data_IF_877043214391
#
_entry.id   IF_877043214391
#
_cell.length_a   1.000
_cell.length_b   1.000
_cell.length_c   1.000
_cell.angle_alpha   90.00
_cell.angle_beta   90.00
_cell.angle_gamma   90.00
#
_symmetry.space_group_name_H-M   'P 1'
#
loop_
_entity.id
_entity.type
_entity.pdbx_description
1 polymer ?
#
# COMPACT_ATOMS: atom_id res chain seq x y z
N UNK A 1 -2.14 -14.38 -9.92
CA UNK A 1 -2.27 -14.04 -11.13
C UNK A 1 -1.10 -12.47 -11.46
N UNK A 2 -0.41 -12.61 -12.55
CA UNK A 2 0.41 -11.16 -12.58
C UNK A 2 -0.46 -10.20 -12.73
N UNK A 3 0.38 -9.02 -12.38
CA UNK A 3 -0.09 -7.82 -12.84
C UNK A 3 -0.50 -7.67 -14.17
N UNK A 4 -1.95 -6.82 -14.21
CA UNK A 4 -2.21 -6.38 -15.57
C UNK A 4 -0.65 -5.67 -16.30
N UNK A 5 -0.39 -5.10 -15.79
CA UNK A 5 0.73 -4.07 -16.57
C UNK A 5 2.13 -5.02 -17.02
N UNK A 6 2.45 -5.67 -16.04
CA UNK A 6 2.90 -7.15 -16.19
C UNK A 6 2.94 -7.82 -17.74
N UNK A 7 1.36 -8.13 -17.86
CA UNK A 7 0.93 -8.90 -19.09
C UNK A 7 1.31 -7.73 -20.23
N UNK A 8 0.58 -6.45 -19.96
CA UNK A 8 0.73 -5.55 -20.71
C UNK A 8 2.62 -5.74 -21.47
N UNK A 9 2.93 -5.51 -20.60
CA UNK A 9 4.66 -5.11 -20.67
C UNK A 9 4.86 -6.25 -21.69
N UNK A 10 4.96 -7.68 -21.01
CA UNK A 10 5.20 -8.59 -22.00
C UNK A 10 4.96 -8.43 -23.28
N UNK A 11 3.77 -8.38 -23.25
CA UNK A 11 3.06 -8.59 -24.65
C UNK A 11 3.72 -7.33 -25.65
N UNK A 12 4.55 -6.28 -25.62
CA UNK A 12 4.94 -5.29 -25.42
C UNK A 12 6.58 -5.59 -26.10
N UNK A 13 6.79 -6.25 -24.82
CA UNK A 13 8.63 -6.51 -25.71
C UNK A 13 8.51 -7.99 -26.59
N UNK A 14 7.17 -8.85 -26.36
CA UNK A 14 7.48 -9.04 -27.81
C UNK A 14 7.43 -8.36 -29.34
N UNK A 15 6.73 -7.29 -28.83
CA UNK A 15 6.56 -6.63 -30.14
C UNK A 15 7.78 -5.83 -30.79
N UNK A 16 8.79 -5.45 -29.39
CA UNK A 16 9.86 -4.74 -29.59
C UNK A 16 11.11 -6.10 -30.26
N UNK A 17 10.54 -7.30 -29.95
CA UNK A 17 11.46 -8.61 -30.28
C UNK A 17 11.11 -8.76 -32.10
N UNK A 18 10.56 -8.64 -32.07
CA UNK A 18 9.83 -8.89 -33.64
C UNK A 18 10.02 -7.80 -34.34
N UNK A 19 10.41 -6.47 -33.69
CA UNK A 19 10.69 -5.24 -34.41
C UNK A 19 12.25 -5.51 -34.72
N UNK A 20 12.98 -6.30 -34.32
CA UNK A 20 14.37 -6.39 -34.38
C UNK A 20 15.31 -5.74 -32.96
N UNK A 21 14.56 -5.51 -31.62
CA UNK A 21 15.13 -4.11 -30.92
C UNK A 21 15.29 -5.04 -29.97
N UNK A 22 15.80 -4.58 -29.40
CA UNK A 22 16.03 -5.46 -27.15
C UNK A 22 14.20 -5.31 -26.65
N UNK A 23 14.43 -6.24 -26.00
CA UNK A 23 13.47 -6.73 -25.35
C UNK A 23 13.24 -5.36 -24.06
N UNK A 24 14.22 -5.16 -23.79
CA UNK A 24 14.21 -4.09 -22.28
C UNK A 24 13.62 -2.61 -22.27
N UNK A 25 13.48 -2.16 -23.94
CA UNK A 25 12.85 -0.98 -23.69
C UNK A 25 10.98 -1.10 -24.03
N UNK A 26 10.65 -2.46 -24.31
CA UNK A 26 9.13 -2.43 -24.09
C UNK A 26 8.54 -2.34 -22.94
N UNK A 27 9.30 -1.69 -21.99
CA UNK A 27 8.40 -1.17 -20.77
C UNK A 27 7.52 -0.19 -21.05
N UNK A 28 6.20 -0.87 -20.05
CA UNK A 28 4.69 -0.10 -20.59
C UNK A 28 4.59 0.52 -18.94
N UNK A 29 3.96 1.73 -19.30
CA UNK A 29 3.83 2.31 -17.79
C UNK A 29 2.16 3.12 -17.91
N UNK A 30 1.37 3.71 -16.72
CA UNK A 30 0.19 4.13 -16.95
C UNK A 30 0.28 5.31 -17.79
N UNK A 31 -0.27 6.14 -19.14
CA UNK A 31 0.07 7.13 -19.33
C UNK A 31 -0.62 8.08 -18.16
N UNK A 32 1.06 9.23 -18.67
CA UNK A 32 1.14 10.77 -18.17
C UNK A 32 -0.33 11.33 -18.82
N UNK A 33 -1.09 10.97 -20.30
CA UNK A 33 -1.69 11.95 -21.09
C UNK A 33 -2.80 10.99 -21.23
N UNK A 34 -4.13 10.99 -20.13
CA UNK A 34 -4.81 9.87 -20.34
C UNK A 34 -6.33 10.72 -21.32
N UNK A 35 -6.16 11.66 -21.66
CA UNK A 35 -6.85 12.32 -22.83
C UNK A 35 -6.28 11.55 -24.41
N UNK A 36 -5.31 10.86 -24.34
CA UNK A 36 -4.58 10.74 -25.85
C UNK A 36 -4.36 8.88 -25.85
N UNK A 37 -4.48 8.13 -24.24
CA UNK A 37 -4.26 6.90 -24.46
C UNK A 37 -4.19 6.46 -23.07
N UNK A 38 -4.57 5.31 -22.61
CA UNK A 38 -4.26 4.72 -21.40
C UNK A 38 -3.23 4.25 -20.86
N UNK A 39 -2.41 3.82 -21.54
CA UNK A 39 -0.72 3.11 -21.18
C UNK A 39 0.11 3.58 -22.14
N UNK A 40 1.01 3.73 -22.33
CA UNK A 40 2.79 4.33 -23.04
C UNK A 40 3.68 3.25 -23.02
N UNK A 41 4.10 3.70 -24.07
CA UNK A 41 5.94 3.20 -23.74
C UNK A 41 6.96 3.85 -24.72
N UNK A 42 8.02 4.32 -23.71
CA UNK A 42 9.06 5.20 -24.18
C UNK A 42 10.14 5.17 -24.78
N UNK A 43 10.08 3.17 -24.93
CA UNK A 43 11.46 2.79 -25.38
C UNK A 43 11.83 3.03 -26.52
N UNK A 44 11.41 3.19 -27.72
CA UNK A 44 11.60 3.81 -29.32
C UNK A 44 12.81 4.59 -28.75
N UNK A 45 12.55 5.93 -27.99
CA UNK A 45 13.28 6.81 -27.77
C UNK A 45 14.36 6.34 -27.25
N UNK A 46 14.60 5.82 -26.00
CA UNK A 46 15.37 5.03 -25.67
C UNK A 46 16.44 4.01 -26.37
N UNK A 47 15.78 3.76 -27.32
CA UNK A 47 16.71 2.86 -28.29
C UNK A 47 17.41 3.23 -29.68
N UNK A 48 17.04 5.05 -29.78
CA UNK A 48 17.07 5.68 -30.77
C UNK A 48 19.28 5.75 -30.87
N UNK A 49 19.61 5.87 -29.60
CA UNK A 49 20.89 5.94 -29.39
C UNK A 49 21.66 4.77 -30.16
N UNK A 50 20.84 3.57 -29.33
CA UNK A 50 21.89 2.38 -29.94
C UNK A 50 21.82 1.86 -31.06
N UNK A 51 20.10 1.97 -31.40
CA UNK A 51 19.93 1.77 -33.14
C UNK A 51 20.39 2.05 -34.61
N UNK A 52 20.47 3.68 -34.09
CA UNK A 52 21.01 5.07 -34.80
C UNK A 52 19.93 4.86 -35.53
N UNK A 53 18.51 4.80 -35.08
CA UNK A 53 17.64 4.81 -35.90
C UNK A 53 16.41 6.02 -35.37
N UNK A 54 15.88 7.24 -36.50
CA UNK A 54 15.08 7.38 -35.88
C UNK A 54 13.85 6.87 -34.88
N UNK A 55 13.36 7.53 -33.68
CA UNK A 55 12.51 7.30 -32.32
C UNK A 55 11.05 6.90 -33.38
N UNK A 56 10.73 7.59 -34.05
CA UNK A 56 9.15 7.37 -34.86
C UNK A 56 9.26 6.15 -35.47
N UNK A 57 10.00 5.54 -36.42
CA UNK A 57 10.66 5.07 -37.32
C UNK A 57 10.42 3.23 -36.78
N UNK A 58 11.01 3.27 -35.53
CA UNK A 58 11.19 2.06 -34.64
C UNK A 58 9.66 2.28 -33.87
N UNK A 59 8.92 3.32 -33.65
CA UNK A 59 7.70 3.04 -32.46
C UNK A 59 6.84 2.44 -33.62
N UNK A 60 6.76 3.15 -34.92
CA UNK A 60 5.88 2.47 -36.01
C UNK A 60 6.07 0.94 -36.24
N UNK A 61 7.12 0.96 -36.87
CA UNK A 61 7.66 -1.18 -36.45
C UNK A 61 7.39 -1.56 -35.27
N UNK A 62 6.99 -1.48 -34.25
CA UNK A 62 6.67 -2.03 -33.16
C UNK A 62 5.28 -2.05 -33.20
N UNK A 63 4.60 -1.05 -33.27
CA UNK A 63 3.22 -0.50 -33.13
C UNK A 63 2.50 -1.73 -34.66
N UNK A 64 3.15 -1.49 -35.48
CA UNK A 64 2.92 -2.69 -36.25
C UNK A 64 2.83 -4.14 -36.50
N UNK A 65 4.20 -4.04 -35.54
CA UNK A 65 4.14 -5.98 -35.06
C UNK A 65 3.03 -6.21 -34.11
N UNK A 66 2.43 -5.01 -33.24
CA UNK A 66 1.43 -5.43 -32.19
C UNK A 66 -0.17 -5.22 -33.19
N UNK A 67 -0.09 -4.95 -34.22
CA UNK A 67 -1.41 -4.16 -34.82
C UNK A 67 -2.89 -5.36 -34.77
N UNK A 68 -2.22 -6.96 -34.91
CA UNK A 68 -3.11 -7.83 -34.51
C UNK A 68 -3.31 -8.57 -33.08
N UNK A 69 -2.57 -7.56 -32.25
CA UNK A 69 -2.60 -8.39 -31.02
C UNK A 69 -4.08 -8.18 -30.51
N UNK A 70 -4.62 -9.40 -29.18
CA UNK A 70 -6.01 -9.07 -28.84
C UNK A 70 -5.94 -8.45 -28.12
N UNK A 71 -4.81 -8.26 -27.31
CA UNK A 71 -4.45 -7.49 -25.78
C UNK A 71 -5.00 -5.78 -25.95
N UNK A 72 -4.39 -5.24 -27.46
CA UNK A 72 -4.79 -3.54 -27.43
C UNK A 72 -6.04 -3.88 -28.52
N UNK A 73 -6.75 -2.61 -28.14
CA UNK A 73 -7.74 -1.72 -29.11
C UNK A 73 -6.94 -0.90 -29.53
N UNK A 74 -6.10 -0.44 -29.53
CA UNK A 74 -5.31 0.38 -29.97
C UNK A 74 -3.66 0.63 -29.77
N UNK A 75 -3.14 0.49 -30.46
CA UNK A 75 -1.47 0.91 -30.95
C UNK A 75 -0.80 1.72 -31.61
N UNK A 76 -0.23 2.58 -31.07
CA UNK A 76 -0.12 3.97 -31.96
C UNK A 76 1.01 4.35 -31.31
N UNK A 77 1.76 4.62 -32.77
CA UNK A 77 2.83 5.36 -32.43
C UNK A 77 3.02 7.10 -32.80
N UNK A 78 3.53 8.23 -31.76
CA UNK A 78 3.11 9.42 -32.34
C UNK A 78 4.45 9.91 -31.75
N UNK A 79 5.00 11.44 -32.58
CA UNK A 79 6.16 11.82 -32.25
C UNK A 79 6.48 12.31 -31.39
N UNK A 80 7.17 12.68 -30.87
CA UNK A 80 8.86 11.58 -31.63
C UNK A 80 9.11 10.33 -31.78
N UNK A 81 8.36 9.36 -31.12
CA UNK A 81 8.72 7.83 -30.70
C UNK A 81 7.77 7.39 -29.52
N UNK A 82 6.68 7.88 -29.02
CA UNK A 82 6.11 7.13 -28.07
C UNK A 82 5.02 6.21 -28.80
N UNK A 83 4.91 5.32 -28.11
CA UNK A 83 3.90 4.69 -28.05
C UNK A 83 2.71 4.29 -27.09
N UNK A 84 1.66 4.79 -28.13
CA UNK A 84 0.80 4.62 -27.21
C UNK A 84 -0.46 3.30 -27.25
N UNK A 85 -1.15 3.04 -26.01
CA UNK A 85 -2.07 2.20 -26.27
C UNK A 85 -3.48 2.00 -25.54
N UNK A 86 -4.55 1.54 -26.34
CA UNK A 86 -5.64 1.39 -25.65
C UNK A 86 -5.93 -0.34 -25.34
N UNK A 87 -6.49 -1.24 -24.32
CA UNK A 87 -6.59 -2.27 -23.76
C UNK A 87 -7.78 -2.44 -24.84
N UNK A 88 -8.06 -3.62 -25.09
CA UNK A 88 -9.38 -4.14 -25.77
C UNK A 88 -10.30 -4.36 -24.75
N UNK A 89 -11.64 -3.97 -24.68
CA UNK A 89 -12.61 -4.94 -23.99
C UNK A 89 -12.54 -6.57 -23.23
N UNK A 90 -12.52 -7.00 -24.68
CA UNK A 90 -12.53 -8.50 -24.39
C UNK A 90 -11.68 -9.35 -23.26
N UNK A 91 -9.95 -8.60 -23.74
CA UNK A 91 -8.71 -8.67 -22.55
C UNK A 91 -8.96 -8.07 -21.63
N UNK A 92 -9.45 -6.94 -20.69
CA UNK A 92 -9.92 -6.77 -19.80
C UNK A 92 -11.00 -7.48 -19.13
N UNK A 93 -12.17 -7.81 -19.79
CA UNK A 93 -13.14 -8.79 -19.54
C UNK A 93 -12.80 -9.77 -18.71
N UNK A 94 -11.67 -10.95 -19.89
CA UNK A 94 -11.28 -11.74 -19.28
C UNK A 94 -10.02 -11.58 -17.83
N UNK A 95 -9.38 -10.69 -18.14
CA UNK A 95 -8.60 -10.59 -17.02
C UNK A 95 -9.33 -9.93 -15.64
N UNK A 96 -10.38 -9.52 -16.14
CA UNK A 96 -11.74 -8.86 -14.53
C UNK A 96 -12.47 -10.36 -14.26
N UNK A 97 -12.85 -11.55 -15.01
CA UNK A 97 -13.36 -12.56 -14.44
C UNK A 97 -12.16 -13.56 -14.28
N UNK A 98 -11.39 -13.53 -14.32
CA UNK A 98 -9.99 -13.99 -13.93
C UNK A 98 -10.15 -13.65 -12.39
N UNK A 99 -10.22 -12.28 -12.66
CA UNK A 99 -9.90 -12.28 -11.18
C UNK A 99 -11.13 -12.13 -9.94
N UNK A 100 -12.28 -12.25 -11.11
CA UNK A 100 -13.17 -12.38 -10.08
C UNK A 100 -13.48 -13.79 -9.40
N UNK A 101 -13.27 -15.01 -10.28
CA UNK A 101 -12.87 -16.58 -10.30
C UNK A 101 -11.34 -17.20 -9.01
N UNK A 102 -10.68 -15.69 -9.40
CA UNK A 102 -9.85 -16.08 -8.15
C UNK A 102 -9.81 -16.11 -6.90
N UNK A 103 -9.36 -16.74 -5.78
CA UNK A 103 -9.16 -16.64 -4.54
C UNK A 103 -8.27 -15.34 -4.28
N UNK A 104 -8.79 -14.40 -3.22
CA UNK A 104 -8.17 -13.19 -2.70
C UNK A 104 -8.50 -12.05 -4.02
N UNK A 105 -8.63 -11.63 -5.34
CA UNK A 105 -9.20 -11.68 -6.45
C UNK A 105 -7.52 -11.13 -7.67
N UNK A 106 -7.32 -12.70 -7.46
CA UNK A 106 -6.08 -12.89 -8.35
C UNK A 106 -4.37 -12.39 -7.69
N UNK A 107 -4.52 -11.58 -5.99
CA UNK A 107 -3.38 -11.49 -4.84
C UNK A 107 -3.17 -13.04 -4.85
N UNK A 108 -1.72 -12.89 -5.15
CA UNK A 108 -0.91 -14.00 -5.48
C UNK A 108 -0.40 -13.79 -4.02
N UNK A 109 -0.43 -15.36 -2.87
CA UNK A 109 0.43 -15.30 -1.27
C UNK A 109 1.95 -14.71 -1.50
N UNK A 110 2.77 -14.37 -0.83
CA UNK A 110 3.87 -13.84 -1.46
C UNK A 110 4.74 -15.45 -1.06
N UNK A 111 5.59 -15.79 -1.92
CA UNK A 111 6.74 -16.92 -1.75
C UNK A 111 7.27 -17.00 -0.10
N UNK A 112 6.89 -16.27 0.57
CA UNK A 112 7.91 -16.13 1.55
C UNK A 112 6.98 -15.38 2.60
N UNK A 113 5.99 -15.88 2.99
CA UNK A 113 4.97 -14.77 4.09
C UNK A 113 6.24 -14.53 5.35
N UNK A 114 5.75 -13.75 5.95
CA UNK A 114 6.46 -12.81 6.67
C UNK A 114 5.81 -12.73 7.92
N UNK A 115 6.22 -12.79 9.26
CA UNK A 115 5.88 -12.28 10.40
C UNK A 115 6.33 -10.95 10.61
N UNK A 116 5.06 -9.68 10.58
CA UNK A 116 5.50 -8.11 11.10
C UNK A 116 4.87 -8.17 11.78
N UNK A 117 5.40 -7.48 12.87
CA UNK A 117 5.09 -6.86 14.31
C UNK A 117 5.24 -5.42 13.61
N UNK A 118 3.40 -5.22 13.72
CA UNK A 118 3.18 -3.47 13.76
C UNK A 118 2.92 -2.69 15.07
N UNK A 119 3.66 -1.86 15.60
CA UNK A 119 3.14 -1.27 16.81
C UNK A 119 2.98 0.44 16.12
N UNK A 120 1.29 0.53 16.60
CA UNK A 120 0.62 1.67 16.45
C UNK A 120 -0.57 2.32 17.39
N UNK A 121 -1.42 2.77 17.48
CA UNK A 121 -2.04 3.92 18.26
C UNK A 121 -1.46 4.30 19.40
N UNK A 122 -0.59 3.55 20.25
CA UNK A 122 -0.02 3.51 21.53
C UNK A 122 -0.10 4.75 22.48
N UNK A 123 -1.25 4.96 22.87
CA UNK A 123 -1.57 6.63 23.60
C UNK A 123 -0.89 6.47 24.67
N UNK A 124 -0.74 7.69 25.40
CA UNK A 124 -0.13 8.30 26.90
C UNK A 124 -1.61 7.49 27.47
N UNK A 125 -1.39 6.58 28.35
CA UNK A 125 -2.67 6.75 29.36
C UNK A 125 -3.21 7.07 30.34
N UNK A 126 -2.10 8.31 30.22
CA UNK A 126 -2.87 9.24 31.42
C UNK A 126 -3.47 10.22 31.29
N UNK A 127 -3.81 10.51 29.84
CA UNK A 127 -4.96 11.41 29.50
C UNK A 127 -5.94 10.79 28.87
N UNK A 128 -7.19 11.68 28.45
CA UNK A 128 -7.95 10.91 27.45
C UNK A 128 -7.79 10.99 25.86
N UNK A 129 -8.35 10.15 25.62
CA UNK A 129 -8.18 9.76 23.99
C UNK A 129 -9.12 11.01 22.97
N UNK A 130 -8.23 11.85 22.59
CA UNK A 130 -8.49 13.00 21.45
C UNK A 130 -8.19 12.15 19.87
N UNK A 131 -8.95 13.10 19.27
CA UNK A 131 -9.25 12.84 17.81
C UNK A 131 -7.89 12.79 16.90
N UNK A 132 -6.64 13.18 17.67
CA UNK A 132 -4.95 12.90 17.39
C UNK A 132 -4.59 11.48 17.58
N UNK A 133 -5.42 10.53 18.45
CA UNK A 133 -4.67 9.36 18.92
C UNK A 133 -5.66 7.84 17.69
N UNK A 134 -7.02 8.86 17.12
CA UNK A 134 -7.06 8.01 16.21
C UNK A 134 -6.56 8.06 14.99
N UNK A 135 -5.55 8.34 14.48
CA UNK A 135 -4.47 8.96 12.92
C UNK A 135 -3.96 7.15 13.39
N UNK A 136 -2.85 7.61 14.71
CA UNK A 136 -2.59 6.43 14.50
C UNK A 136 -2.89 4.78 14.65
N UNK A 137 -4.45 5.21 15.16
CA UNK A 137 -4.98 3.45 15.28
C UNK A 137 -5.63 2.92 14.06
N UNK A 138 -6.13 4.12 13.55
CA UNK A 138 -6.86 4.04 11.48
C UNK A 138 -5.62 3.12 10.74
N UNK A 139 -4.46 4.12 10.73
CA UNK A 139 -3.41 4.11 9.78
C UNK A 139 -3.14 2.53 10.11
N UNK A 140 -2.67 2.25 11.63
CA UNK A 140 -1.84 1.45 11.94
C UNK A 140 -2.85 -0.28 11.61
N UNK A 141 -4.23 0.34 11.99
CA UNK A 141 -5.79 -1.05 11.48
C UNK A 141 -5.61 -0.95 10.15
N UNK A 142 -5.33 -0.40 9.53
CA UNK A 142 -5.21 -0.28 7.80
C UNK A 142 -4.14 -1.45 7.54
N UNK A 143 -3.14 -0.72 7.91
CA UNK A 143 -1.56 -1.30 7.39
C UNK A 143 -2.00 -2.90 8.14
N UNK A 144 -2.23 -3.34 9.09
CA UNK A 144 -2.07 -4.88 9.25
C UNK A 144 -3.21 -4.96 8.76
N UNK A 145 -4.55 -4.94 8.51
CA UNK A 145 -5.44 -5.96 7.75
C UNK A 145 -4.72 -6.21 6.13
N UNK A 146 -4.34 -4.92 5.07
CA UNK A 146 -3.92 -5.06 3.87
C UNK A 146 -2.45 -5.89 4.24
N UNK A 147 -1.31 -5.97 4.86
CA UNK A 147 -0.74 -6.78 5.27
C UNK A 147 -1.31 -8.55 5.38
N UNK A 148 -2.33 -8.73 6.17
CA UNK A 148 -3.18 -9.81 6.73
C UNK A 148 -3.42 -10.50 5.13
N UNK A 149 -4.25 -9.50 4.61
CA UNK A 149 -5.25 -10.00 3.27
C UNK A 149 -4.06 -10.14 2.67
N UNK A 150 -2.84 -9.60 1.89
CA UNK A 150 -1.76 -10.57 1.57
C UNK A 150 -0.92 -11.42 1.45
N UNK A 151 -1.37 -12.21 3.17
CA UNK A 151 -1.08 -13.60 3.65
C UNK A 151 0.37 -13.22 4.53
N UNK A 152 0.50 -12.34 5.08
CA UNK A 152 1.25 -12.18 6.09
C UNK A 152 0.47 -12.54 6.69
N UNK A 153 1.61 -12.99 8.58
CA UNK A 153 1.22 -12.99 9.47
C UNK A 153 1.60 -11.55 10.44
N UNK A 154 0.42 -10.96 10.81
CA UNK A 154 0.57 -9.55 11.42
C UNK A 154 0.68 -9.79 12.76
N UNK A 155 1.32 -9.37 13.88
CA UNK A 155 1.29 -9.12 15.09
C UNK A 155 1.08 -7.43 15.15
N UNK A 156 -0.13 -7.28 15.92
CA UNK A 156 -0.32 -5.92 15.98
C UNK A 156 -0.11 -5.49 17.70
N UNK A 157 0.80 -4.65 17.74
CA UNK A 157 0.81 -4.51 19.55
C UNK A 157 0.39 -2.26 19.69
N UNK A 158 0.04 -2.10 20.67
CA UNK A 158 -0.08 -1.06 21.24
C UNK A 158 0.59 -0.83 22.17
N UNK A 159 1.82 0.01 21.86
CA UNK A 159 2.76 0.29 22.96
C UNK A 159 2.11 1.54 23.96
N UNK A 160 2.05 1.25 24.78
CA UNK A 160 1.15 2.25 26.25
C UNK A 160 2.05 2.94 26.25
N UNK A 161 1.83 4.10 26.55
CA UNK A 161 2.64 5.05 27.42
C UNK A 161 2.09 4.96 28.93
N UNK A 162 2.28 3.69 29.25
CA UNK A 162 1.97 3.85 31.11
C UNK A 162 2.94 3.80 32.09
N UNK A 163 4.34 4.00 31.62
CA UNK A 163 5.07 4.48 32.94
C UNK A 163 5.72 5.87 32.16
N UNK A 164 6.45 6.83 33.19
CA UNK A 164 7.27 7.75 33.02
C UNK A 164 6.61 9.05 34.41
N UNK A 165 7.35 10.20 33.96
CA UNK A 165 6.55 11.32 35.03
C UNK A 165 4.92 11.36 34.67
N UNK A 166 4.10 11.45 33.91
CA UNK A 166 2.67 11.67 33.97
C UNK A 166 2.07 10.67 34.57
N UNK A 167 2.86 9.16 34.98
CA UNK A 167 2.06 8.57 35.93
C UNK A 167 2.46 9.13 37.40
N UNK A 168 3.60 9.32 37.69
CA UNK A 168 4.25 10.45 38.70
C UNK A 168 3.12 10.93 39.23
N UNK A 169 2.60 12.20 38.30
CA UNK A 169 2.04 13.39 38.53
C UNK A 169 0.45 13.01 38.79
N UNK A 170 -0.39 11.50 38.00
CA UNK A 170 -1.47 11.54 38.67
C UNK A 170 -1.41 10.71 40.09
N UNK A 171 -0.24 10.17 40.76
CA UNK A 171 -0.60 8.87 41.44
C UNK A 171 -0.26 10.20 42.56
N UNK A 172 0.35 11.27 42.61
CA UNK A 172 0.90 12.23 43.45
C UNK A 172 -0.47 13.44 43.54
N UNK A 173 -1.11 13.77 42.57
CA UNK A 173 -2.43 14.40 42.66
C UNK A 173 -3.47 13.40 43.51
N UNK A 174 -3.51 12.42 42.99
CA UNK A 174 -4.48 11.02 43.63
C UNK A 174 -4.63 11.04 45.09
N UNK A 175 -3.01 11.71 45.47
CA UNK A 175 -2.51 11.15 47.01
C UNK A 175 -2.95 12.31 47.87
N UNK A 176 -2.92 13.41 47.07
CA UNK A 176 -3.04 14.82 47.60
C UNK A 176 -4.79 15.07 47.86
N UNK A 177 -5.67 14.51 47.12
CA UNK A 177 -7.29 14.46 47.09
C UNK A 177 -7.40 13.63 47.39
N UNK A 178 -7.08 12.58 47.56
CA UNK A 178 -7.81 11.27 48.60
C UNK A 178 -6.83 10.45 49.01
N UNK A 179 -6.30 10.88 50.19
CA UNK A 179 -5.01 10.19 50.99
C UNK A 179 -5.47 9.11 51.38
N UNK A 180 -6.87 8.91 51.92
CA UNK A 180 -7.19 7.86 52.91
C UNK A 180 -7.28 6.54 51.31
N UNK A 181 -7.11 6.31 50.56
CA UNK A 181 -7.15 5.23 49.48
C UNK A 181 -6.17 4.68 49.74
N UNK A 182 -6.94 3.02 49.82
CA UNK A 182 -5.93 1.82 50.45
C UNK A 182 -4.41 1.79 49.74
N UNK A 183 -4.18 2.04 48.05
CA UNK A 183 -3.29 2.25 47.09
C UNK A 183 -2.18 3.02 47.99
N UNK A 184 -2.28 3.57 49.17
CA UNK A 184 -1.79 4.78 49.96
C UNK A 184 -1.69 4.05 51.29
N UNK A 185 -2.27 2.66 51.47
CA UNK A 185 -1.57 2.68 52.81
C UNK A 185 -0.82 1.48 52.85
N UNK A 186 0.59 1.55 53.32
CA UNK A 186 1.65 0.44 53.26
C UNK A 186 1.71 -0.85 53.98
N UNK A 187 0.59 -0.78 55.13
CA UNK A 187 -0.16 -1.65 55.72
C UNK A 187 -1.23 -2.71 55.41
N UNK A 188 -1.50 -2.44 53.96
CA UNK A 188 -2.85 -2.52 53.68
C UNK A 188 -2.19 -3.96 53.23
N UNK A 189 -3.18 -5.49 53.13
CA UNK A 189 -2.61 -6.48 52.77
C UNK A 189 -3.91 -7.29 51.71
N UNK A 190 -5.10 -6.70 51.82
CA UNK A 190 -6.04 -6.90 51.09
C UNK A 190 -6.15 -6.96 49.80
N UNK A 191 -7.01 -7.12 48.86
CA UNK A 191 -7.08 -7.29 47.56
C UNK A 191 -7.64 -5.92 47.10
N UNK A 192 -6.63 -5.14 46.50
CA UNK A 192 -7.20 -3.91 45.89
C UNK A 192 -8.44 -3.80 45.06
N UNK A 193 -9.20 -2.91 44.89
CA UNK A 193 -10.38 -2.72 44.55
C UNK A 193 -10.19 -2.13 42.83
N UNK A 194 -11.05 -3.27 42.11
CA UNK A 194 -10.87 -3.85 40.52
C UNK A 194 -11.07 -2.31 40.17
N UNK A 195 -11.98 -1.30 39.80
CA UNK A 195 -12.15 -0.15 39.46
C UNK A 195 -11.26 0.37 40.05
N UNK A 196 -10.92 1.82 39.11
CA UNK A 196 -10.00 2.70 39.16
C UNK A 196 -10.90 4.05 40.29
N UNK A 197 -10.12 4.81 40.98
CA UNK A 197 -10.40 5.67 42.20
C UNK A 197 -10.81 6.91 41.57
N UNK A 198 -11.20 6.88 40.27
CA UNK A 198 -11.00 8.21 39.70
C UNK A 198 -11.75 7.77 38.07
N UNK A 199 -12.57 8.71 37.38
CA UNK A 199 -13.07 8.85 36.52
C UNK A 199 -12.58 9.58 34.86
N UNK A 200 -12.64 9.28 34.06
CA UNK A 200 -11.89 10.08 32.91
C UNK A 200 -12.26 11.43 33.26
N UNK A 201 -13.14 11.96 33.53
CA UNK A 201 -13.59 13.05 33.84
C UNK A 201 -12.36 14.06 35.08
N UNK A 202 -12.50 13.17 35.86
CA UNK A 202 -11.47 13.78 37.03
C UNK A 202 -9.78 13.76 36.42
N UNK A 203 -9.53 12.93 35.87
CA UNK A 203 -8.01 12.86 34.80
C UNK A 203 -7.97 13.69 33.88
N UNK A 204 -9.12 14.27 33.80
CA UNK A 204 -9.08 15.94 32.78
C UNK A 204 -8.42 17.06 33.39
N UNK A 205 -8.64 17.16 35.00
CA UNK A 205 -8.41 17.92 36.02
C UNK A 205 -7.04 17.67 36.77
N UNK A 206 -6.82 16.70 36.47
CA UNK A 206 -5.23 15.86 37.27
C UNK A 206 -4.03 16.56 36.11
#
# INVERSE_FOLDING_TARGET
MKELLELITDEVKAGFTKAGLDASYGRVTVSNRPDLCEYQCNGAMAAAKQYHKSPIVMAEAVAECLKDSSVFSKVEAVKPGFLNFDLSAAFLSDYANGMASSEHFGLEAPEKPLTIILDYGGPNVAKPLHVGHLRSAVIGESIKRIARYMGHKVIGDVHLGDWGLQMGLIITELHERKPDLVYFDESYTGEYPKEPPFTISELEEI
#
